data_IF_059220442169
#
_entry.id   IF_059220442169
#
_cell.length_a   1.000
_cell.length_b   1.000
_cell.length_c   1.000
_cell.angle_alpha   90.00
_cell.angle_beta   90.00
_cell.angle_gamma   90.00
#
_symmetry.space_group_name_H-M   'P 1'
#
loop_
_entity.id
_entity.type
_entity.pdbx_description
1 polymer ?
#
# COMPACT_ATOMS: atom_id res chain seq x y z
N UNK A 1 -35.10 2.30 -4.40
CA UNK A 1 -33.51 3.19 -3.67
C UNK A 1 -33.59 3.16 -2.60
N UNK A 2 -32.94 2.01 -2.11
CA UNK A 2 -32.21 2.23 -0.64
C UNK A 2 -30.72 1.76 -0.26
N UNK A 3 -29.80 3.06 -0.34
CA UNK A 3 -28.63 2.57 -0.79
C UNK A 3 -27.95 2.00 0.83
N UNK A 4 -27.79 0.68 0.90
CA UNK A 4 -27.69 -0.13 1.49
C UNK A 4 -25.53 0.10 1.92
N UNK A 5 -25.07 0.39 2.98
CA UNK A 5 -24.04 0.64 3.26
C UNK A 5 -23.05 -0.51 3.09
N UNK A 6 -22.33 -0.69 2.17
CA UNK A 6 -21.14 -1.70 2.07
C UNK A 6 -20.06 -1.28 2.61
N UNK A 7 -20.14 -1.26 3.95
CA UNK A 7 -18.75 -1.16 4.34
C UNK A 7 -18.29 -2.70 4.45
N UNK A 8 -17.24 -2.41 3.80
CA UNK A 8 -16.41 -3.89 3.38
C UNK A 8 -15.49 -3.83 4.55
N UNK A 9 -16.36 -4.84 5.52
CA UNK A 9 -15.19 -5.33 6.88
C UNK A 9 -14.67 -6.50 6.20
N UNK A 10 -13.54 -6.35 5.51
CA UNK A 10 -11.93 -7.32 5.70
C UNK A 10 -12.37 -7.89 6.37
N UNK A 11 -12.71 -9.31 6.84
CA UNK A 11 -13.19 -10.62 7.62
C UNK A 11 -11.36 -11.37 7.82
N UNK A 12 -10.33 -10.22 8.48
CA UNK A 12 -9.44 -10.87 8.97
C UNK A 12 -9.53 -12.05 9.73
N UNK A 13 -9.32 -13.29 9.42
CA UNK A 13 -9.40 -14.54 10.07
C UNK A 13 -7.56 -14.61 9.66
N UNK A 14 -7.17 -14.61 11.39
CA UNK A 14 -5.96 -15.37 12.25
C UNK A 14 -6.00 -16.47 11.80
N UNK A 15 -5.25 -17.35 11.13
CA UNK A 15 -5.09 -18.82 11.45
C UNK A 15 -3.98 -18.67 12.24
N UNK A 16 -4.02 -18.88 13.74
CA UNK A 16 -3.14 -19.39 14.82
C UNK A 16 -2.31 -21.02 14.34
N UNK A 17 -1.15 -20.95 13.57
CA UNK A 17 -0.52 -22.29 13.59
C UNK A 17 0.28 -22.19 14.26
N UNK A 18 0.75 -23.32 14.60
CA UNK A 18 2.11 -23.19 15.60
C UNK A 18 3.05 -22.76 14.70
N UNK A 19 3.90 -22.01 15.67
CA UNK A 19 5.58 -20.99 14.99
C UNK A 19 5.99 -21.35 13.69
N UNK A 20 5.38 -20.28 12.89
CA UNK A 20 6.38 -20.19 11.81
C UNK A 20 6.18 -18.36 11.10
N UNK A 21 4.98 -18.82 9.91
CA UNK A 21 4.62 -17.47 9.17
C UNK A 21 3.68 -16.90 9.18
N UNK A 22 3.45 -15.77 9.51
CA UNK A 22 2.26 -14.67 9.73
C UNK A 22 1.48 -15.11 7.87
N UNK A 23 0.36 -14.91 7.75
CA UNK A 23 -0.34 -14.70 6.54
C UNK A 23 -1.22 -13.87 6.81
N UNK A 24 -1.21 -13.47 5.79
CA UNK A 24 -2.60 -12.14 5.60
C UNK A 24 -3.51 -13.15 4.63
N UNK A 25 -4.72 -12.36 4.56
CA UNK A 25 -5.93 -13.13 3.56
C UNK A 25 -6.28 -11.69 3.24
N UNK A 26 -6.47 -12.11 1.66
CA UNK A 26 -7.13 -10.80 0.55
C UNK A 26 -8.12 -11.83 -0.03
N UNK A 27 -9.26 -11.44 0.15
CA UNK A 27 -10.05 -12.70 0.22
C UNK A 27 -10.17 -13.92 0.34
N UNK A 28 -9.68 -14.95 -0.90
CA UNK A 28 -9.41 -16.07 -0.64
C UNK A 28 -7.60 -16.41 -0.84
N UNK A 29 -7.06 -15.86 -1.41
CA UNK A 29 -5.88 -15.73 -1.70
C UNK A 29 -4.76 -15.34 0.02
N UNK A 30 -4.09 -16.37 0.53
CA UNK A 30 -3.31 -15.92 1.19
C UNK A 30 -2.03 -15.23 0.59
N UNK A 31 -1.41 -14.27 1.68
CA UNK A 31 -0.09 -13.86 1.27
C UNK A 31 0.32 -13.29 2.50
N UNK A 32 2.09 -13.47 2.08
CA UNK A 32 3.02 -13.16 3.33
C UNK A 32 3.27 -12.07 3.21
N UNK A 33 2.64 -10.92 4.58
CA UNK A 33 3.27 -9.96 4.86
C UNK A 33 4.87 -9.42 4.88
N UNK A 34 5.05 -8.56 5.04
CA UNK A 34 6.39 -7.86 5.22
C UNK A 34 6.33 -6.96 6.60
N UNK A 35 7.15 -7.08 7.48
CA UNK A 35 6.78 -6.06 8.41
C UNK A 35 7.52 -4.97 8.72
N UNK A 36 7.17 -3.59 8.48
CA UNK A 36 8.13 -2.36 8.45
C UNK A 36 7.25 -1.28 9.62
N UNK A 37 7.85 -0.75 10.49
CA UNK A 37 7.32 0.65 11.50
C UNK A 37 6.27 -0.48 12.41
N UNK A 38 6.64 -1.46 12.71
CA UNK A 38 5.28 -2.17 13.32
C UNK A 38 4.07 -2.52 12.36
N UNK A 39 3.60 -2.54 11.64
CA UNK A 39 2.90 -2.81 10.28
C UNK A 39 3.31 -3.27 9.35
N UNK A 40 2.21 -4.81 9.45
CA UNK A 40 2.57 -5.90 8.67
C UNK A 40 1.67 -5.17 7.28
N UNK A 41 2.17 -5.63 6.03
CA UNK A 41 1.87 -4.97 4.73
C UNK A 41 2.29 -5.93 3.88
N UNK A 42 1.09 -6.46 3.13
CA UNK A 42 0.52 -7.48 2.13
C UNK A 42 0.80 -7.23 0.82
N UNK A 43 0.92 -7.60 -0.36
CA UNK A 43 0.30 -7.69 -1.44
C UNK A 43 -0.02 -8.66 -2.08
N UNK A 44 -1.22 -8.71 -3.12
CA UNK A 44 -2.09 -9.93 -3.26
C UNK A 44 -1.86 -9.55 -5.19
N UNK A 45 -1.01 -10.47 -5.57
CA UNK A 45 -0.68 -10.32 -6.58
C UNK A 45 -2.22 -10.83 -7.93
N UNK A 46 -2.79 -11.82 -7.78
CA UNK A 46 -4.02 -12.08 -8.32
C UNK A 46 -5.06 -10.73 -8.21
N UNK A 47 -5.07 -10.32 -6.76
CA UNK A 47 -6.02 -9.20 -6.61
C UNK A 47 -5.96 -7.71 -7.02
N UNK A 48 -4.66 -7.54 -7.41
CA UNK A 48 -4.50 -6.48 -7.59
C UNK A 48 -4.14 -5.17 -5.93
N UNK A 49 -3.82 -5.58 -4.99
CA UNK A 49 -4.32 -5.17 -3.68
C UNK A 49 -3.13 -5.18 -2.81
N UNK A 50 -3.25 -4.16 -2.13
CA UNK A 50 -2.45 -3.73 -0.88
C UNK A 50 -3.09 -3.97 -0.27
N UNK A 51 -3.17 -4.41 1.54
CA UNK A 51 -3.94 -4.87 2.66
C UNK A 51 -2.43 -4.42 3.96
N UNK A 52 -3.24 -3.95 4.75
CA UNK A 52 -2.52 -3.79 6.03
C UNK A 52 -3.02 -4.00 7.14
N UNK A 53 -2.08 -5.04 8.37
CA UNK A 53 -2.63 -5.30 9.27
C UNK A 53 -2.89 -4.55 10.50
N UNK A 54 -3.76 -4.31 11.35
CA UNK A 54 -4.68 -3.31 12.21
C UNK A 54 -4.26 -1.77 11.87
N UNK A 55 -4.57 -1.50 10.71
CA UNK A 55 -4.54 -0.32 10.30
C UNK A 55 -5.50 -0.32 8.62
N UNK A 56 -6.34 1.16 9.15
CA UNK A 56 -7.00 0.85 7.51
C UNK A 56 -6.09 1.50 6.50
N UNK A 57 -6.42 1.34 5.49
CA UNK A 57 -5.76 1.93 4.10
C UNK A 57 -5.07 3.54 4.47
N UNK A 58 -5.20 4.61 4.56
CA UNK A 58 -4.80 5.64 4.99
C UNK A 58 -3.10 5.35 6.20
N UNK A 59 -3.95 4.80 7.23
CA UNK A 59 -2.67 4.49 8.27
C UNK A 59 -1.89 3.87 7.77
N UNK A 60 -2.02 2.78 7.44
CA UNK A 60 -1.23 2.01 6.95
C UNK A 60 -0.15 2.21 5.49
N UNK A 61 -0.88 3.16 4.31
CA UNK A 61 0.20 4.01 3.72
C UNK A 61 0.92 4.41 4.41
N UNK A 62 0.60 5.63 5.51
CA UNK A 62 1.67 6.54 6.10
C UNK A 62 2.74 5.89 7.08
N UNK A 63 1.96 4.83 7.03
CA UNK A 63 3.19 4.23 7.72
C UNK A 63 4.43 3.83 7.15
N UNK A 64 3.86 2.74 5.55
CA UNK A 64 4.79 2.81 4.48
C UNK A 64 5.33 3.73 4.36
N UNK A 65 5.10 4.80 4.38
CA UNK A 65 6.06 6.20 3.68
C UNK A 65 6.63 7.28 4.39
N UNK A 66 6.68 6.68 5.71
CA UNK A 66 7.15 7.33 7.16
C UNK A 66 8.20 7.89 6.81
N UNK A 67 9.77 7.18 6.50
CA UNK A 67 10.57 7.82 6.18
C UNK A 67 11.10 7.98 5.15
N UNK A 68 10.12 7.61 3.89
CA UNK A 68 10.58 8.02 2.29
C UNK A 68 10.26 9.41 2.50
N UNK A 69 11.44 10.18 1.43
CA UNK A 69 11.41 11.77 0.86
C UNK A 69 10.41 11.67 -0.08
N UNK A 70 9.41 12.59 -0.20
CA UNK A 70 8.81 12.90 -1.49
C UNK A 70 9.84 13.56 -2.13
N UNK A 71 10.15 13.41 -3.32
CA UNK A 71 11.49 13.61 -4.67
C UNK A 71 10.54 14.48 -5.84
N UNK A 72 9.15 14.03 -5.88
CA UNK A 72 8.90 14.50 -6.96
C UNK A 72 7.66 14.34 -7.54
N UNK A 73 6.95 14.99 -8.34
CA UNK A 73 5.39 14.63 -9.24
C UNK A 73 5.75 13.85 -10.45
N UNK A 74 4.93 13.13 -10.95
CA UNK A 74 5.59 12.65 -12.05
C UNK A 74 4.06 12.56 -12.39
N UNK A 75 4.05 12.63 -13.94
CA UNK A 75 2.83 12.14 -14.96
C UNK A 75 2.05 11.31 -14.90
N UNK A 76 0.53 10.92 -14.88
CA UNK A 76 0.13 9.42 -14.89
C UNK A 76 0.15 8.87 -15.77
N UNK A 77 0.81 8.75 -16.62
CA UNK A 77 0.93 7.47 -18.06
C UNK A 77 1.39 6.47 -17.47
N UNK A 78 -0.05 5.86 -17.66
CA UNK A 78 -0.59 4.44 -16.92
C UNK A 78 -1.26 3.95 -15.53
N UNK A 79 -0.94 5.34 -14.98
CA UNK A 79 -1.11 5.42 -13.17
C UNK A 79 -2.78 5.55 -13.23
N UNK A 80 -3.43 4.27 -12.34
CA UNK A 80 -4.94 4.67 -12.00
C UNK A 80 -5.12 6.01 -11.46
N UNK A 81 -4.72 6.73 -10.88
CA UNK A 81 -5.46 8.19 -10.65
C UNK A 81 -4.77 9.26 -11.85
N UNK A 82 -4.46 10.44 -11.72
CA UNK A 82 -4.47 11.84 -12.61
C UNK A 82 -3.06 12.05 -12.08
N UNK A 83 -2.44 12.09 -10.76
CA UNK A 83 -1.44 12.64 -10.28
C UNK A 83 -0.81 11.34 -9.16
N UNK A 84 0.66 11.52 -9.26
CA UNK A 84 1.18 10.69 -8.90
C UNK A 84 2.74 10.87 -8.37
N UNK A 85 2.47 10.75 -6.92
CA UNK A 85 3.82 11.30 -6.15
C UNK A 85 5.15 10.09 -6.12
N UNK A 86 6.34 11.16 -6.47
CA UNK A 86 7.18 9.49 -6.04
C UNK A 86 8.45 9.73 -4.85
N UNK A 87 8.69 8.94 -3.95
CA UNK A 87 8.80 9.41 -2.95
C UNK A 87 10.14 8.22 -2.83
N UNK A 88 11.41 8.63 -2.53
CA UNK A 88 12.21 7.83 -2.61
C UNK A 88 13.04 7.49 -0.90
N UNK A 89 13.37 6.31 -0.88
CA UNK A 89 13.49 5.76 0.49
C UNK A 89 14.80 6.90 0.98
N UNK A 90 15.08 6.60 2.42
CA UNK A 90 16.26 7.36 2.76
C UNK A 90 17.31 7.38 3.04
N UNK A 91 17.50 5.58 2.55
CA UNK A 91 19.02 4.98 2.53
C UNK A 91 18.70 4.20 1.39
N UNK A 92 19.70 3.90 0.47
CA UNK A 92 19.14 3.21 -0.96
C UNK A 92 19.79 1.63 -0.75
N UNK A 93 20.03 0.98 0.71
CA UNK A 93 20.67 -0.23 1.32
C UNK A 93 18.93 -0.50 1.88
N UNK A 94 18.07 0.01 2.75
CA UNK A 94 16.88 -0.16 3.07
C UNK A 94 15.95 -0.33 2.32
N UNK A 95 16.04 -1.25 1.14
CA UNK A 95 14.44 -1.61 0.18
C UNK A 95 13.71 -2.00 0.72
N UNK A 96 13.58 -3.01 2.32
CA UNK A 96 12.73 -4.01 2.49
C UNK A 96 11.03 -3.56 2.23
N UNK A 97 10.80 -1.92 2.66
CA UNK A 97 9.73 -1.61 2.36
C UNK A 97 9.09 -1.60 1.18
N UNK A 98 10.15 -1.62 -0.52
CA UNK A 98 9.79 -2.02 -1.69
C UNK A 98 9.65 -3.41 -1.75
N UNK A 99 10.43 -4.17 -1.17
CA UNK A 99 9.96 -5.59 -1.17
C UNK A 99 8.78 -6.38 -1.00
N UNK A 100 8.08 -5.61 -0.40
CA UNK A 100 6.59 -5.79 0.05
C UNK A 100 5.61 -5.31 -1.14
N UNK A 101 6.44 -4.49 -2.02
CA UNK A 101 5.21 -4.40 -2.86
C UNK A 101 6.05 -4.99 -4.44
N UNK A 102 5.86 -5.94 -5.34
CA UNK A 102 6.36 -6.62 -6.18
C UNK A 102 6.13 -4.80 -7.71
N UNK A 103 7.46 -4.86 -8.31
CA UNK A 103 7.70 -3.74 -9.01
C UNK A 103 6.73 -3.61 -10.30
N UNK A 104 6.69 -2.14 -10.91
CA UNK A 104 6.23 -2.29 -11.87
C UNK A 104 4.71 -2.75 -12.22
N UNK A 105 4.08 -2.48 -11.43
CA UNK A 105 2.58 -2.94 -11.23
C UNK A 105 1.63 -2.06 -9.51
N UNK A 106 0.60 -1.48 -9.99
CA UNK A 106 -0.14 -1.17 -9.46
C UNK A 106 -0.96 -1.82 -8.41
N UNK A 107 -0.86 -1.39 -6.94
CA UNK A 107 -1.94 -2.31 -6.20
C UNK A 107 -2.67 -1.16 -5.35
N UNK A 108 -3.94 -1.29 -5.17
CA UNK A 108 -4.94 -0.89 -4.95
C UNK A 108 -4.87 -1.01 -3.36
N UNK A 109 -4.66 0.30 -2.44
CA UNK A 109 -5.19 0.34 -0.81
C UNK A 109 -5.97 0.26 -0.41
N UNK A 110 -6.98 0.98 -1.56
CA UNK A 110 -8.10 1.49 -1.22
C UNK A 110 -9.15 1.89 -2.63
N UNK A 111 -10.48 2.54 -2.94
CA UNK A 111 -10.64 3.30 -3.89
C UNK A 111 -9.91 4.21 -4.48
N UNK A 112 -9.35 5.04 -3.59
CA UNK A 112 -9.12 6.40 -4.15
C UNK A 112 -7.50 6.15 -4.02
N UNK A 113 -6.53 5.21 -3.10
CA UNK A 113 -5.51 5.32 -3.39
C UNK A 113 -4.56 3.55 -3.95
N UNK A 114 -3.50 4.39 -4.68
CA UNK A 114 -2.79 3.01 -4.92
C UNK A 114 -1.01 3.72 -4.49
N UNK A 115 -0.75 1.92 -4.81
CA UNK A 115 0.97 2.01 -4.52
C UNK A 115 1.48 1.27 -5.44
N UNK A 116 2.39 1.63 -6.39
CA UNK A 116 3.66 1.06 -7.29
C UNK A 116 5.33 1.38 -6.72
N UNK A 117 6.38 0.33 -7.28
CA UNK A 117 7.53 0.72 -7.25
C UNK A 117 8.20 0.58 -8.14
N UNK A 118 9.46 1.24 -8.77
CA UNK A 118 9.99 1.05 -10.03
C UNK A 118 11.64 0.33 -9.79
N UNK A 119 11.95 0.44 -8.45
CA UNK A 119 12.75 -0.66 -8.61
C UNK A 119 13.86 0.59 -7.47
N UNK A 120 13.30 1.72 -8.13
CA UNK A 120 14.40 2.92 -7.53
C UNK A 120 13.78 4.11 -6.03
N UNK A 121 12.11 3.76 -6.70
CA UNK A 121 11.47 4.77 -5.56
C UNK A 121 10.11 4.24 -5.59
N UNK A 122 9.46 4.32 -4.21
CA UNK A 122 8.04 4.26 -3.59
C UNK A 122 7.25 5.19 -5.13
N UNK A 123 5.92 4.90 -5.43
CA UNK A 123 5.14 5.50 -5.93
C UNK A 123 3.53 5.64 -5.90
N UNK A 124 3.34 6.56 -5.16
CA UNK A 124 1.61 6.84 -4.49
C UNK A 124 0.59 7.58 -5.71
N UNK A 125 -0.19 6.74 -6.53
CA UNK A 125 -1.46 7.31 -6.89
C UNK A 125 -2.73 7.70 -5.87
N UNK A 126 -3.30 8.69 -6.05
CA UNK A 126 -4.26 8.90 -5.16
C UNK A 126 -5.27 9.86 -6.06
N UNK A 127 -6.51 9.65 -5.92
CA UNK A 127 -7.74 10.89 -6.91
C UNK A 127 -7.91 12.33 -5.38
N UNK A 128 -7.89 11.84 -4.38
CA UNK A 128 -7.54 13.58 -3.80
C UNK A 128 -6.85 14.24 -3.84
N UNK A 129 -6.83 15.82 -4.56
CA UNK A 129 -5.98 16.50 -4.37
C UNK A 129 -5.21 16.79 -2.78
N UNK A 130 -6.06 16.40 -1.65
CA UNK A 130 -5.30 16.30 -0.08
C UNK A 130 -4.63 15.68 0.13
N UNK A 131 -4.12 14.47 -0.30
CA UNK A 131 -2.96 13.86 -0.40
C UNK A 131 -1.87 14.86 -0.59
N UNK A 132 -1.79 15.73 -1.30
CA UNK A 132 -0.52 16.45 -1.72
C UNK A 132 -0.15 17.66 -1.00
N UNK A 133 -1.37 17.86 0.01
CA UNK A 133 -1.30 18.88 0.70
C UNK A 133 -0.78 18.52 2.21
N UNK A 134 -1.20 17.14 2.91
CA UNK A 134 -0.80 16.09 4.13
C UNK A 134 0.64 15.72 3.66
N UNK A 135 1.19 15.07 2.63
CA UNK A 135 2.50 14.86 2.30
C UNK A 135 3.24 15.79 2.11
N UNK A 136 3.02 17.35 2.09
CA UNK A 136 3.65 17.81 1.67
C UNK A 136 3.10 19.47 1.36
N UNK A 137 3.10 20.16 2.73
CA UNK A 137 3.59 21.17 3.70
C UNK A 137 3.97 21.13 4.97
#
# INVERSE_FOLDING_TARGET
MSSGNMENRLKYRVLSQPRGTMVMMCGTHDTTPVIRHGVAVATCRKCGTVTFRNRDSFGGMAALFADYRLVGRVEAIGAPAGEVMAFRPPDSSDRSTMDAIPPHRWFRANEHLWVCQDGSVLLLAHRFPLVSRMLGA
#
